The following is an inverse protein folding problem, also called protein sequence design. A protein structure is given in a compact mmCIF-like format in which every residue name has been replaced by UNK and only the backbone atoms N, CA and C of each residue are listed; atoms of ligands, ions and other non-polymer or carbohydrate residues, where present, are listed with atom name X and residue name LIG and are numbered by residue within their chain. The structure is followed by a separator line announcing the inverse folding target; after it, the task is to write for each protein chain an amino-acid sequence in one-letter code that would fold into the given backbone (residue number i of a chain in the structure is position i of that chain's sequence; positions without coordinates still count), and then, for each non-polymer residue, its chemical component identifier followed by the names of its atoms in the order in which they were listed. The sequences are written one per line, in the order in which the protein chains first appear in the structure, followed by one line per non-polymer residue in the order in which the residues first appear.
data_IF_605649757826
#
_entry.id   IF_605649757826
#
_cell.length_a   1.000
_cell.length_b   1.000
_cell.length_c   1.000
_cell.angle_alpha   90.00
_cell.angle_beta   90.00
_cell.angle_gamma   90.00
#
_symmetry.space_group_name_H-M   'P 1'
#
loop_
_entity.id
_entity.type
_entity.pdbx_description
1 polymer ?
#
# COMPACT_ATOMS: atom_id res chain seq x y z
N UNK A 1 -10.46 4.39 8.81
CA UNK A 1 -9.69 4.41 7.66
C UNK A 1 -10.48 4.10 6.51
N UNK A 2 -10.99 4.47 5.55
CA UNK A 2 -11.23 4.66 4.21
C UNK A 2 -10.33 3.94 3.54
N UNK A 3 -10.53 2.95 2.18
CA UNK A 3 -10.20 2.93 0.89
C UNK A 3 -10.32 3.89 0.29
N UNK A 4 -9.31 4.37 -0.25
CA UNK A 4 -9.71 5.74 -1.39
C UNK A 4 -8.80 4.96 -2.52
N UNK A 5 -8.05 4.36 -2.64
CA UNK A 5 -7.51 3.40 -3.93
C UNK A 5 -6.35 2.28 -3.12
N UNK A 6 -5.70 1.80 -4.25
CA UNK A 6 -4.95 0.61 -3.80
C UNK A 6 -3.82 0.82 -4.60
N UNK A 7 -2.40 0.43 -4.53
CA UNK A 7 -1.55 0.02 -5.35
C UNK A 7 -0.94 -1.42 -5.15
N UNK A 8 -0.67 -1.63 -6.49
CA UNK A 8 0.52 -2.84 -6.73
C UNK A 8 1.59 -2.70 -7.25
N UNK A 9 2.45 -3.45 -7.26
CA UNK A 9 4.08 -3.42 -7.94
C UNK A 9 4.10 -5.37 -7.98
N UNK A 10 4.24 -5.33 -9.55
CA UNK A 10 4.86 -6.80 -9.41
C UNK A 10 5.78 -7.49 -10.03
N UNK A 11 6.63 -6.50 -10.54
CA UNK A 11 8.15 -6.88 -11.04
C UNK A 11 8.53 -4.50 -10.52
N UNK A 12 10.07 -4.84 -10.20
CA UNK A 12 10.57 -3.56 -10.48
C UNK A 12 10.49 -2.74 -11.20
N UNK A 13 9.99 -1.05 -10.90
CA UNK A 13 9.52 -0.59 -12.22
C UNK A 13 8.19 -0.74 -12.69
N UNK A 14 7.67 -1.77 -12.21
CA UNK A 14 6.21 -1.90 -12.83
C UNK A 14 4.95 -1.68 -11.73
N UNK A 15 4.40 -0.98 -11.61
CA UNK A 15 3.28 -0.70 -10.78
C UNK A 15 2.26 0.11 -11.34
N UNK A 16 1.13 -0.35 -10.57
CA UNK A 16 -0.19 0.42 -11.06
C UNK A 16 -0.85 0.79 -9.99
N UNK A 17 -1.70 2.14 -10.03
CA UNK A 17 -2.74 2.52 -9.20
C UNK A 17 -4.08 2.31 -9.58
N UNK A 18 -4.95 1.61 -8.28
CA UNK A 18 -6.23 1.78 -9.34
C UNK A 18 -7.12 2.99 -7.72
N UNK A 19 -7.50 3.84 -8.55
CA UNK A 19 -8.52 4.68 -7.53
C UNK A 19 -9.95 4.71 -8.39
N UNK A 20 -10.34 4.86 -6.65
CA UNK A 20 -11.54 4.06 -6.03
C UNK A 20 -12.95 4.81 -5.43
N UNK A 21 -11.77 5.95 -4.85
CA UNK A 21 -13.00 7.16 -4.33
C UNK A 21 -12.45 8.04 -3.98
N UNK A 22 -12.12 8.64 -5.19
CA UNK A 22 -11.23 10.17 -5.39
C UNK A 22 -13.06 10.65 -5.79
N UNK A 23 -12.69 12.38 -4.44
CA UNK A 23 -14.58 12.60 -4.79
C UNK A 23 -13.91 14.29 -4.58
N UNK A 24 -13.09 14.50 -5.49
CA UNK A 24 -12.95 16.31 -5.64
C UNK A 24 -13.83 16.87 -6.90
N UNK A 25 -14.13 17.72 -7.08
CA UNK A 25 -15.14 18.61 -8.72
C UNK A 25 -14.01 18.61 -9.82
N UNK A 26 -14.74 17.16 -10.55
CA UNK A 26 -13.98 16.77 -12.14
C UNK A 26 -13.35 15.89 -11.92
N UNK A 27 -13.84 15.13 -10.42
CA UNK A 27 -12.77 13.54 -10.31
C UNK A 27 -12.98 13.43 -11.66
N UNK A 28 -12.35 12.68 -12.59
CA UNK A 28 -12.52 11.22 -13.73
C UNK A 28 -13.77 10.23 -12.78
N UNK A 29 -14.17 9.26 -14.32
CA UNK A 29 -14.72 7.97 -13.88
C UNK A 29 -13.95 6.90 -13.19
N UNK A 30 -13.86 6.47 -12.37
CA UNK A 30 -13.52 5.59 -11.86
C UNK A 30 -14.17 4.06 -11.54
N UNK A 31 -13.26 2.19 -11.25
CA UNK A 31 -13.88 1.50 -11.43
C UNK A 31 -14.78 1.69 -10.11
N UNK A 32 -16.29 0.76 -10.17
CA UNK A 32 -16.84 0.68 -9.43
C UNK A 32 -15.93 -0.23 -8.07
N UNK A 33 -16.37 0.48 -6.89
CA UNK A 33 -15.74 0.03 -5.36
C UNK A 33 -15.86 -1.35 -5.05
N UNK A 34 -17.22 -1.48 -5.00
CA UNK A 34 -17.68 -2.72 -4.43
C UNK A 34 -17.17 -4.53 -5.43
N UNK A 35 -17.25 -3.73 -7.14
CA UNK A 35 -17.12 -5.15 -7.86
C UNK A 35 -15.40 -5.21 -7.73
N UNK A 36 -14.65 -4.01 -7.82
CA UNK A 36 -13.22 -4.04 -7.84
C UNK A 36 -12.68 -4.58 -6.35
N UNK A 37 -13.09 -4.68 -5.47
CA UNK A 37 -13.30 -5.43 -4.16
C UNK A 37 -13.57 -6.81 -4.32
N UNK A 38 -14.63 -6.93 -4.76
CA UNK A 38 -14.96 -8.67 -5.16
C UNK A 38 -13.97 -9.42 -6.08
N UNK A 39 -13.39 -8.86 -7.38
CA UNK A 39 -12.19 -9.23 -8.25
C UNK A 39 -10.98 -9.35 -7.51
N UNK A 40 -11.05 -8.05 -6.57
CA UNK A 40 -9.45 -8.42 -5.58
C UNK A 40 -9.55 -9.63 -4.58
N UNK A 41 -10.42 -9.59 -3.69
CA UNK A 41 -11.01 -10.46 -2.56
C UNK A 41 -10.24 -11.85 -2.89
N UNK A 42 -10.37 -12.61 -3.77
CA UNK A 42 -9.57 -13.75 -4.12
C UNK A 42 -8.08 -13.79 -4.07
N UNK A 43 -7.31 -12.67 -4.58
CA UNK A 43 -6.06 -12.57 -4.74
C UNK A 43 -5.30 -12.34 -3.53
N UNK A 44 -6.19 -11.17 -2.41
CA UNK A 44 -5.86 -10.70 -0.87
C UNK A 44 -5.66 -11.89 -0.20
N UNK A 45 -6.90 -12.88 -0.40
CA UNK A 45 -7.34 -13.81 0.59
C UNK A 45 -6.38 -15.08 0.41
N UNK A 46 -5.82 -15.60 -0.58
CA UNK A 46 -5.26 -16.35 -1.17
C UNK A 46 -3.81 -16.33 -0.85
N UNK A 47 -3.66 -17.23 0.03
CA UNK A 47 -1.63 -17.63 0.78
C UNK A 47 -1.11 -18.14 0.37
N UNK A 48 -1.31 -18.61 -1.25
CA UNK A 48 -0.50 -18.74 -2.01
C UNK A 48 0.00 -17.73 -2.94
N UNK A 49 -0.66 -16.72 -2.75
CA UNK A 49 -0.15 -15.46 -3.24
C UNK A 49 0.84 -14.92 -2.59
N UNK A 50 2.02 -14.91 -2.70
CA UNK A 50 3.03 -14.19 -1.56
C UNK A 50 2.88 -12.59 -1.78
N UNK A 51 2.65 -12.07 -0.62
CA UNK A 51 2.56 -10.52 -0.77
C UNK A 51 3.63 -9.56 0.06
N UNK A 52 4.41 -8.98 -0.03
CA UNK A 52 5.75 -8.04 0.43
C UNK A 52 5.11 -6.34 0.75
N UNK A 53 4.82 -5.61 1.61
CA UNK A 53 4.56 -4.22 1.65
C UNK A 53 5.49 -4.01 2.54
N UNK A 54 5.08 -2.48 3.25
CA UNK A 54 5.82 -1.72 4.07
C UNK A 54 4.67 -1.53 5.83
N UNK A 55 4.95 -1.93 6.51
CA UNK A 55 4.16 -1.76 7.65
C UNK A 55 2.26 -2.15 7.62
N UNK A 56 2.28 -3.81 6.66
CA UNK A 56 1.14 -4.67 6.34
C UNK A 56 0.42 -4.13 7.43
N UNK A 57 0.17 -4.15 8.37
CA UNK A 57 -0.53 -4.12 9.52
C UNK A 57 -1.45 -3.29 9.88
N UNK A 58 -1.33 -1.62 9.13
CA UNK A 58 -1.96 -1.24 8.66
C UNK A 58 -3.23 -1.89 7.79
N UNK A 59 -2.34 -2.00 6.27
CA UNK A 59 -3.13 -2.33 5.41
C UNK A 59 -4.29 -3.49 5.60
N UNK A 60 -3.45 -4.36 6.48
CA UNK A 60 -4.98 -5.71 7.29
C UNK A 60 -5.84 -4.92 8.17
N UNK A 61 -5.45 -4.47 9.02
CA UNK A 61 -7.11 -3.29 9.45
C UNK A 61 -7.85 -2.88 8.64
N UNK A 62 -7.09 -2.49 7.26
CA UNK A 62 -8.16 -1.52 6.14
C UNK A 62 -9.19 -2.12 4.94
N UNK A 63 -8.26 -3.42 4.88
CA UNK A 63 -8.65 -4.24 4.33
C UNK A 63 -9.75 -5.45 5.07
N UNK A 64 -9.66 -5.75 6.45
CA UNK A 64 -10.77 -6.10 7.66
C UNK A 64 -11.97 -5.27 7.73
N UNK A 65 -12.08 -4.15 7.55
CA UNK A 65 -13.42 -2.86 7.24
C UNK A 65 -14.17 -3.52 6.03
N UNK A 66 -13.83 -3.93 5.19
CA UNK A 66 -14.42 -4.60 4.07
C UNK A 66 -14.49 -5.88 3.84
N UNK A 67 -14.31 -6.62 4.80
CA UNK A 67 -14.31 -8.18 4.99
C UNK A 67 -13.42 -8.78 4.04
N UNK A 68 -12.10 -8.23 4.24
CA UNK A 68 -11.30 -8.97 3.46
C UNK A 68 -10.33 -9.71 4.23
N UNK A 69 -9.90 -10.67 4.12
CA UNK A 69 -8.93 -11.04 5.41
C UNK A 69 -7.11 -11.18 4.42
N UNK A 70 -6.78 -10.18 4.51
CA UNK A 70 -5.23 -10.43 3.98
C UNK A 70 -4.33 -11.24 4.28
N UNK A 71 -3.95 -12.33 3.35
CA UNK A 71 -3.58 -13.50 3.40
C UNK A 71 -2.02 -13.58 2.55
N UNK A 72 -1.49 -14.24 3.17
CA UNK A 72 0.09 -14.52 2.17
C UNK A 72 1.34 -13.70 2.32
N UNK A 73 0.80 -12.62 3.17
CA UNK A 73 2.29 -11.45 3.87
C UNK A 73 3.58 -12.04 4.09
N UNK A 74 4.50 -12.43 3.34
CA UNK A 74 5.49 -13.21 3.62
C UNK A 74 6.64 -12.30 3.95
N UNK A 75 6.47 -11.22 3.65
CA UNK A 75 7.49 -9.67 3.91
C UNK A 75 6.94 -8.96 4.64
N UNK A 76 7.57 -8.39 5.29
CA UNK A 76 7.11 -6.58 5.55
C UNK A 76 8.85 -5.92 5.82
N UNK A 77 8.57 -5.16 5.01
CA UNK A 77 10.12 -3.89 4.50
C UNK A 77 10.10 -3.10 6.17
N UNK A 78 9.40 -3.00 6.93
CA UNK A 78 9.60 -2.16 8.16
C UNK A 78 10.68 -2.93 9.14
N UNK A 79 9.82 -4.63 9.00
CA UNK A 79 10.12 -5.31 10.24
C UNK A 79 11.43 -6.14 9.59
N UNK A 80 11.46 -6.38 8.28
CA UNK A 80 12.95 -6.39 7.64
C UNK A 80 14.54 -5.66 8.49
N UNK A 81 14.03 -4.47 8.33
CA UNK A 81 15.15 -3.49 8.56
C UNK A 81 14.86 -3.13 9.81
N UNK A 82 14.12 -3.28 10.85
CA UNK A 82 13.88 -3.34 12.13
C UNK A 82 15.35 -4.38 12.98
N UNK A 83 14.71 -5.56 12.18
CA UNK A 83 15.29 -6.55 12.58
C UNK A 83 16.71 -7.04 12.04
N UNK A 84 17.31 -5.94 10.93
CA UNK A 84 18.39 -6.09 11.14
C UNK A 84 19.35 -4.92 11.37
N UNK A 85 18.82 -3.84 11.86
CA UNK A 85 18.91 -2.55 12.44
C UNK A 85 18.22 -1.74 13.24
N UNK A 86 17.82 -2.38 13.83
CA UNK A 86 16.51 -1.98 15.35
C UNK A 86 17.10 -0.24 15.91
N UNK A 87 18.43 0.47 15.12
CA UNK A 87 18.30 1.79 16.03
C UNK A 87 18.32 2.49 15.07
N UNK A 88 17.71 2.58 13.57
CA UNK A 88 17.54 3.17 12.38
C UNK A 88 16.74 3.48 12.68
N UNK A 89 15.89 4.90 11.51
CA UNK A 89 15.06 5.08 11.13
C UNK A 89 14.43 3.78 9.79
N UNK A 90 13.60 3.62 10.13
CA UNK A 90 12.19 2.15 9.36
C UNK A 90 11.29 2.53 8.48
N UNK A 91 11.13 3.90 8.18
CA UNK A 91 10.50 4.59 7.48
C UNK A 91 10.36 3.99 6.25
N UNK A 92 9.37 3.74 4.97
CA UNK A 92 9.81 3.49 3.41
C UNK A 92 10.92 4.74 3.07
N UNK A 93 10.62 5.95 3.14
CA UNK A 93 11.56 7.27 2.62
C UNK A 93 12.72 7.44 3.08
N UNK A 94 12.97 6.77 4.43
CA UNK A 94 14.35 6.81 4.59
C UNK A 94 15.08 5.00 4.03
N UNK A 95 14.03 3.88 4.51
CA UNK A 95 14.70 2.78 3.30
C UNK A 95 15.08 2.68 1.99
N UNK A 96 14.05 3.57 1.62
CA UNK A 96 14.04 3.80 -0.55
C UNK A 96 15.37 4.78 -0.15
N UNK A 97 16.04 5.72 0.22
CA UNK A 97 16.91 6.91 0.48
C UNK A 97 18.60 5.96 0.76
N UNK A 98 18.00 5.40 1.73
CA UNK A 98 19.15 4.52 2.05
C UNK A 98 19.87 3.41 1.12
N UNK A 99 18.78 2.51 0.90
CA UNK A 99 19.27 1.11 0.02
C UNK A 99 19.35 1.10 -1.61
N UNK A 100 18.59 2.71 -1.78
CA UNK A 100 18.60 2.69 -3.39
C UNK A 100 18.75 3.89 -4.09
N UNK A 101 19.40 4.49 -3.33
CA UNK A 101 19.88 6.33 -3.59
C UNK A 101 18.64 7.06 -4.33
N UNK A 102 16.71 6.38 -4.14
CA UNK A 102 15.73 6.77 -4.52
C UNK A 102 15.06 8.08 -3.15
N UNK A 103 14.87 9.26 -3.43
CA UNK A 103 14.24 9.92 -2.39
C UNK A 103 12.52 9.66 -3.01
N UNK A 104 11.41 8.97 -2.06
CA UNK A 104 10.48 8.87 -2.64
C UNK A 104 9.45 10.47 -2.64
N UNK A 105 8.65 10.51 -3.18
CA UNK A 105 7.66 11.39 -2.97
C UNK A 105 6.92 11.97 -1.51
N UNK A 106 6.97 12.59 -0.91
CA UNK A 106 6.58 12.72 0.37
C UNK A 106 4.88 12.40 0.38
N UNK A 107 4.45 12.42 1.33
CA UNK A 107 3.09 12.68 1.67
C UNK A 107 2.18 14.33 1.57
N UNK A 108 3.54 15.12 2.22
CA UNK A 108 2.79 16.32 2.32
C UNK A 108 3.09 17.04 1.14
N UNK A 109 3.83 16.59 0.34
CA UNK A 109 4.28 16.99 -1.58
C UNK A 109 2.88 16.80 -2.51
N UNK A 110 1.93 15.94 -2.01
CA UNK A 110 0.65 15.38 -2.05
C UNK A 110 -0.35 16.04 -1.76
N UNK A 111 -0.64 15.76 -0.27
CA UNK A 111 -2.03 15.96 0.20
C UNK A 111 -1.89 17.76 0.69
N UNK A 112 -0.03 18.25 0.72
CA UNK A 112 -0.36 19.79 0.99
C UNK A 112 -0.43 19.72 2.65
N UNK A 113 0.28 20.79 3.11
CA UNK A 113 0.27 20.55 4.94
C UNK A 113 -1.46 21.40 5.03
N UNK A 114 -2.17 20.12 5.44
CA UNK A 114 -3.60 20.04 6.06
C UNK A 114 -3.43 22.07 6.81
N UNK A 115 -4.38 22.73 6.19
CA UNK A 115 -5.02 24.02 6.93
C UNK A 115 -5.54 23.07 8.47
#
# INVERSE_FOLDING_TARGET
AQIVGISFSVEPGKAAYIPLRHDYFGAPDQLNFAETLAKLKPILEDESIKKVGQNLKYDMHIFANHHIQLRGVVHDTLLQSYVFESHMNHGMDNLSERHLGIKPIAFEEVAGKGA
#
